data_IF_153745297264
#
_entry.id   IF_153745297264
#
_cell.length_a   1.000
_cell.length_b   1.000
_cell.length_c   1.000
_cell.angle_alpha   90.00
_cell.angle_beta   90.00
_cell.angle_gamma   90.00
#
_symmetry.space_group_name_H-M   'P 1'
#
loop_
_entity.id
_entity.type
_entity.pdbx_description
1 polymer ?
#
# COMPACT_ATOMS: atom_id res chain seq x y z
N UNK A 1 11.16 20.96 -30.52
CA UNK A 1 9.91 20.36 -29.84
C UNK A 1 8.99 19.59 -29.90
N UNK A 2 8.61 18.39 -28.86
CA UNK A 2 7.83 17.34 -29.47
C UNK A 2 6.25 18.09 -29.69
N UNK A 3 5.39 17.85 -30.55
CA UNK A 3 4.40 18.42 -30.44
C UNK A 3 3.54 17.22 -28.75
N UNK A 4 2.43 18.00 -28.52
CA UNK A 4 1.37 17.08 -27.85
C UNK A 4 0.82 15.42 -28.16
N UNK A 5 0.72 15.74 -29.60
CA UNK A 5 0.58 14.47 -29.86
C UNK A 5 1.82 13.47 -30.08
N UNK A 6 2.83 13.87 -30.06
CA UNK A 6 4.05 13.05 -30.42
C UNK A 6 4.33 12.42 -28.46
N UNK A 7 3.78 13.24 -27.68
CA UNK A 7 4.08 12.40 -26.54
C UNK A 7 2.58 11.49 -25.84
N UNK A 8 1.65 11.39 -26.12
CA UNK A 8 0.67 10.32 -26.25
C UNK A 8 1.01 9.01 -26.91
N UNK A 9 1.55 9.14 -28.15
CA UNK A 9 2.32 8.33 -28.98
C UNK A 9 3.50 7.81 -28.28
N UNK A 10 4.55 8.63 -27.28
CA UNK A 10 5.55 8.22 -26.81
C UNK A 10 4.92 7.07 -26.03
N UNK A 11 4.07 7.52 -25.32
CA UNK A 11 3.40 7.02 -23.57
C UNK A 11 2.86 5.46 -23.89
N UNK A 12 2.20 5.47 -25.29
CA UNK A 12 0.82 4.70 -25.48
C UNK A 12 2.71 3.26 -26.34
N UNK A 13 3.48 3.74 -26.87
CA UNK A 13 4.31 2.97 -27.14
C UNK A 13 5.34 2.80 -26.00
N UNK A 14 5.46 2.83 -25.34
CA UNK A 14 6.39 2.80 -23.76
C UNK A 14 5.65 1.93 -22.69
N UNK A 15 3.94 1.74 -22.45
CA UNK A 15 3.20 1.38 -22.02
C UNK A 15 2.98 -0.45 -23.06
N UNK A 16 3.12 -0.36 -23.83
CA UNK A 16 2.90 -1.29 -25.24
C UNK A 16 4.88 -2.14 -24.71
N UNK A 17 5.63 -1.62 -24.73
CA UNK A 17 7.07 -2.10 -24.66
C UNK A 17 6.73 -2.42 -22.86
N UNK A 18 6.49 -2.33 -22.00
CA UNK A 18 6.50 -2.82 -20.92
C UNK A 18 5.34 -3.75 -20.84
N UNK A 19 4.51 -4.01 -21.23
CA UNK A 19 3.16 -5.21 -21.38
C UNK A 19 4.23 -6.55 -22.42
N UNK A 20 4.97 -6.25 -23.44
CA UNK A 20 5.45 -6.80 -23.92
C UNK A 20 6.59 -7.52 -22.95
N UNK A 21 7.69 -6.84 -22.24
CA UNK A 21 8.67 -6.83 -21.59
C UNK A 21 8.25 -8.23 -20.20
N UNK A 22 7.32 -8.06 -19.97
CA UNK A 22 6.13 -8.92 -18.59
C UNK A 22 5.95 -10.03 -19.39
N UNK A 23 5.53 -10.57 -20.33
CA UNK A 23 4.89 -11.47 -21.01
C UNK A 23 6.29 -12.65 -21.30
N UNK A 24 5.69 -13.77 -20.71
CA UNK A 24 6.57 -14.82 -20.43
C UNK A 24 6.67 -15.58 -22.00
N UNK A 25 5.99 -15.80 -22.87
CA UNK A 25 5.98 -16.15 -23.96
C UNK A 25 5.38 -15.45 -25.15
N UNK A 26 6.29 -14.57 -25.90
CA UNK A 26 6.02 -13.66 -27.16
C UNK A 26 5.56 -14.85 -28.26
N UNK A 27 5.06 -14.43 -29.26
CA UNK A 27 5.11 -14.75 -30.82
C UNK A 27 6.11 -13.76 -31.27
N UNK A 28 6.45 -14.37 -32.69
CA UNK A 28 7.57 -13.90 -33.34
C UNK A 28 6.99 -12.42 -33.58
N UNK A 29 5.91 -12.56 -34.17
CA UNK A 29 5.39 -10.34 -34.31
C UNK A 29 5.16 -10.13 -32.85
N UNK A 30 4.91 -10.37 -31.76
CA UNK A 30 5.47 -9.85 -30.34
C UNK A 30 6.57 -9.60 -29.98
N UNK A 31 7.50 -10.55 -30.57
CA UNK A 31 9.36 -10.45 -30.37
C UNK A 31 9.85 -9.06 -31.69
N UNK A 32 9.46 -9.50 -32.23
CA UNK A 32 9.39 -8.43 -33.17
C UNK A 32 9.29 -6.99 -33.18
N UNK A 33 7.90 -6.90 -32.63
CA UNK A 33 7.58 -5.73 -31.91
C UNK A 33 8.61 -4.97 -30.69
N UNK A 34 8.85 -5.93 -29.53
CA UNK A 34 9.40 -5.64 -28.53
C UNK A 34 10.63 -4.97 -29.04
N UNK A 35 11.54 -6.00 -29.80
CA UNK A 35 12.77 -5.39 -30.36
C UNK A 35 13.07 -3.63 -31.14
N UNK A 36 11.73 -4.05 -31.96
CA UNK A 36 11.51 -2.02 -32.36
C UNK A 36 11.54 -1.08 -31.23
N UNK A 37 10.35 -1.53 -30.18
CA UNK A 37 10.27 -0.54 -29.19
C UNK A 37 11.60 -0.58 -28.25
N UNK A 38 11.79 -1.43 -28.19
CA UNK A 38 13.16 -1.27 -27.18
C UNK A 38 14.43 -0.68 -27.92
N UNK A 39 14.54 -0.53 -29.30
CA UNK A 39 15.19 0.30 -29.65
C UNK A 39 15.05 1.50 -29.88
N UNK A 40 13.58 2.01 -30.28
CA UNK A 40 13.20 3.24 -30.17
C UNK A 40 13.22 4.08 -28.75
N UNK A 41 13.51 3.28 -27.45
CA UNK A 41 13.14 3.91 -26.41
C UNK A 41 14.32 3.37 -25.38
N UNK A 42 15.86 3.01 -26.12
CA UNK A 42 16.20 2.47 -25.27
C UNK A 42 17.41 3.53 -24.64
N UNK A 43 17.90 4.67 -25.32
CA UNK A 43 18.14 5.70 -24.35
C UNK A 43 17.36 6.08 -23.58
N UNK A 44 15.98 6.22 -23.50
CA UNK A 44 15.19 6.85 -22.50
C UNK A 44 15.19 5.81 -21.46
N UNK A 45 14.93 4.21 -21.90
CA UNK A 45 15.46 3.10 -20.46
C UNK A 45 16.44 3.59 -19.90
N UNK A 46 17.73 3.72 -20.49
CA UNK A 46 19.02 3.65 -20.13
C UNK A 46 19.45 4.59 -18.77
N UNK A 47 18.45 5.82 -19.02
CA UNK A 47 18.25 7.26 -18.86
C UNK A 47 17.60 7.09 -17.24
N UNK A 48 16.24 6.14 -17.58
CA UNK A 48 15.21 6.00 -16.37
C UNK A 48 14.65 4.32 -16.35
N UNK A 49 15.79 3.62 -16.10
CA UNK A 49 15.48 2.22 -15.26
C UNK A 49 13.65 1.99 -15.04
N UNK A 50 13.22 2.76 -14.56
CA UNK A 50 11.72 2.61 -13.94
C UNK A 50 10.81 2.67 -15.46
N UNK A 51 10.58 2.94 -16.58
CA UNK A 51 9.78 2.90 -17.60
C UNK A 51 9.40 1.16 -18.13
N UNK A 52 10.46 0.54 -17.32
CA UNK A 52 10.23 -1.10 -17.65
C UNK A 52 10.04 -1.77 -16.22
N UNK A 53 10.03 -1.00 -14.99
CA UNK A 53 9.81 -1.66 -13.89
C UNK A 53 8.10 -1.94 -13.96
N UNK A 54 7.48 -2.93 -13.36
CA UNK A 54 6.26 -2.94 -13.41
C UNK A 54 5.58 -1.71 -11.91
N UNK A 55 4.34 -1.30 -12.66
CA UNK A 55 4.24 -0.62 -11.94
C UNK A 55 3.56 -1.28 -10.29
N UNK A 56 4.62 -1.30 -9.45
CA UNK A 56 4.26 -1.81 -8.10
C UNK A 56 3.01 -1.86 -7.64
N UNK A 57 2.21 -2.75 -7.22
CA UNK A 57 1.02 -2.40 -6.81
C UNK A 57 0.96 -1.27 -5.82
N UNK A 58 0.64 0.46 -5.81
CA UNK A 58 0.62 0.60 -4.77
C UNK A 58 -0.41 0.38 -3.86
N UNK A 59 0.62 0.40 -2.37
CA UNK A 59 -0.09 0.53 -1.06
C UNK A 59 -1.33 0.89 -1.30
N UNK A 60 -2.54 -0.45 -1.24
CA UNK A 60 -3.91 -0.45 -1.41
C UNK A 60 -4.69 -0.23 -0.68
N UNK A 61 -5.51 -0.09 0.71
CA UNK A 61 -5.92 0.59 2.04
C UNK A 61 -7.28 0.19 1.61
N UNK A 62 -7.98 -0.63 2.09
CA UNK A 62 -9.73 -0.64 2.33
C UNK A 62 -10.08 -0.29 2.92
N UNK A 63 -10.91 0.34 3.62
CA UNK A 63 -11.99 0.69 4.75
C UNK A 63 -12.88 0.88 4.07
N UNK A 64 -13.64 0.22 5.37
CA UNK A 64 -15.54 0.11 5.47
C UNK A 64 -16.12 1.34 5.81
N UNK A 65 -16.68 2.00 4.97
CA UNK A 65 -17.22 3.58 5.10
C UNK A 65 -18.50 2.99 5.70
N UNK A 66 -19.42 1.81 5.93
CA UNK A 66 -20.50 2.02 6.20
C UNK A 66 -20.45 2.11 7.69
N UNK A 67 -19.41 1.58 8.39
CA UNK A 67 -19.32 1.58 10.11
C UNK A 67 -19.61 3.15 10.10
N UNK A 68 -20.20 3.47 11.45
CA UNK A 68 -20.69 5.05 11.76
C UNK A 68 -19.61 5.36 12.59
N UNK A 69 -19.10 6.41 11.91
CA UNK A 69 -17.81 7.47 12.58
C UNK A 69 -16.93 8.35 11.34
N UNK A 70 -16.00 8.60 11.86
CA UNK A 70 -15.07 9.63 11.34
C UNK A 70 -14.46 9.05 10.40
N UNK A 71 -15.04 8.42 9.36
CA UNK A 71 -14.41 7.43 7.66
C UNK A 71 -14.63 8.88 7.26
N UNK A 72 -15.67 9.76 7.33
CA UNK A 72 -16.29 10.91 6.31
C UNK A 72 -15.10 11.79 6.41
N UNK A 73 -14.57 12.29 7.87
CA UNK A 73 -13.51 12.94 7.79
C UNK A 73 -12.44 12.73 7.68
N UNK A 74 -12.28 11.63 7.67
CA UNK A 74 -10.59 10.79 6.85
C UNK A 74 -10.42 10.99 5.67
N UNK A 75 -11.63 10.35 4.73
CA UNK A 75 -11.79 11.11 3.48
C UNK A 75 -10.91 11.79 3.02
N UNK A 76 -12.25 13.33 3.88
CA UNK A 76 -11.34 14.43 3.66
C UNK A 76 -10.34 15.19 3.83
N UNK A 77 -9.18 14.37 4.75
CA UNK A 77 -8.03 14.93 5.21
C UNK A 77 -7.21 14.10 3.81
N UNK A 78 -7.39 12.88 3.66
CA UNK A 78 -6.74 12.12 2.88
C UNK A 78 -6.93 12.94 1.51
N UNK A 79 -7.68 13.49 1.25
CA UNK A 79 -7.99 14.51 0.02
C UNK A 79 -6.99 15.84 -0.06
N UNK A 80 -7.00 16.13 0.81
CA UNK A 80 -6.33 17.80 1.47
C UNK A 80 -4.84 17.53 1.39
N UNK A 81 -4.61 16.15 2.23
CA UNK A 81 -3.00 15.87 2.22
C UNK A 81 -2.53 14.95 1.26
N UNK A 82 -3.05 14.54 0.46
CA UNK A 82 -2.37 13.84 -0.82
C UNK A 82 -3.02 14.33 -1.64
N UNK A 83 -3.52 15.23 -2.32
CA UNK A 83 -4.76 15.25 -3.43
C UNK A 83 -5.15 14.11 -4.43
N UNK A 84 -5.10 13.17 -3.61
CA UNK A 84 -5.48 11.70 -4.43
C UNK A 84 -6.98 11.66 -4.04
N UNK A 85 -8.25 11.14 -5.22
CA UNK A 85 -9.38 11.05 -4.98
C UNK A 85 -9.40 9.04 -4.45
N UNK A 86 -10.23 9.08 -3.46
CA UNK A 86 -10.43 7.64 -2.60
C UNK A 86 -10.98 6.93 -3.21
N UNK A 87 -11.19 5.96 -3.47
CA UNK A 87 -11.97 4.82 -4.91
C UNK A 87 -12.31 3.93 -3.89
N UNK A 88 -14.23 4.66 -4.50
CA UNK A 88 -15.44 3.52 -4.13
C UNK A 88 -15.45 2.45 -4.51
N UNK A 89 -15.52 1.10 -3.47
CA UNK A 89 -15.53 -0.22 -3.86
C UNK A 89 -16.84 -1.03 -3.37
N UNK A 90 -17.04 -2.10 -4.46
CA UNK A 90 -17.92 -2.68 -3.68
C UNK A 90 -18.99 -2.59 -2.53
N UNK A 91 -20.19 -3.18 -2.09
CA UNK A 91 -19.89 -3.32 -0.41
C UNK A 91 -20.07 -1.95 0.74
N UNK A 92 -19.40 -0.86 -0.21
CA UNK A 92 -19.84 0.30 0.39
C UNK A 92 -18.38 0.28 1.38
N UNK A 93 -17.01 -0.23 0.78
CA UNK A 93 -15.55 -0.06 0.89
C UNK A 93 -15.19 1.15 0.25
N UNK A 94 -14.15 1.66 0.65
CA UNK A 94 -13.00 2.76 0.24
C UNK A 94 -12.06 2.47 0.19
N UNK A 95 -10.88 2.78 -1.16
CA UNK A 95 -9.88 2.15 -0.80
C UNK A 95 -8.72 3.62 -1.20
N UNK A 96 -7.71 3.29 -0.38
CA UNK A 96 -7.12 4.82 -0.79
C UNK A 96 -5.56 4.46 -0.86
N UNK A 97 -4.72 4.73 -2.51
CA UNK A 97 -3.63 4.64 -2.28
C UNK A 97 -2.54 5.76 -1.90
N UNK A 98 -1.73 4.82 -1.68
CA UNK A 98 -0.13 5.56 -1.02
C UNK A 98 0.78 5.31 -1.65
N UNK A 99 2.22 6.15 -1.78
CA UNK A 99 3.32 5.91 -2.61
C UNK A 99 4.36 5.09 -1.95
N UNK A 100 4.13 4.75 -0.74
CA UNK A 100 4.52 3.94 -0.01
C UNK A 100 3.83 3.45 1.24
N UNK A 101 4.42 2.41 1.82
CA UNK A 101 3.48 1.74 3.05
C UNK A 101 4.10 2.49 4.32
N UNK A 102 4.63 3.45 4.78
CA UNK A 102 5.18 4.53 5.24
C UNK A 102 4.28 5.66 5.04
N UNK A 103 4.22 6.07 4.42
CA UNK A 103 3.39 6.77 3.88
C UNK A 103 1.80 6.67 4.52
N UNK A 104 1.39 5.40 4.29
CA UNK A 104 0.08 5.15 4.72
C UNK A 104 0.37 4.92 6.44
N UNK A 105 0.80 4.69 6.84
CA UNK A 105 0.80 4.32 8.52
C UNK A 105 1.48 5.64 8.90
N UNK A 106 1.81 6.89 8.48
CA UNK A 106 1.93 8.11 8.82
C UNK A 106 0.79 8.24 8.92
N UNK A 107 0.39 8.41 8.01
CA UNK A 107 -1.04 9.17 7.54
C UNK A 107 -2.04 8.64 8.60
N UNK A 108 -2.39 7.34 8.34
CA UNK A 108 -3.41 6.31 9.09
C UNK A 108 -3.44 7.07 10.96
N UNK A 109 -1.71 7.05 11.47
CA UNK A 109 -0.97 7.26 12.55
C UNK A 109 -1.62 8.85 13.26
N UNK A 110 -1.55 9.57 12.31
CA UNK A 110 -2.17 11.00 12.37
C UNK A 110 -3.54 11.12 12.73
N UNK A 111 -4.32 10.44 11.77
CA UNK A 111 -5.86 9.75 12.01
C UNK A 111 -6.18 9.49 12.98
N UNK A 112 -5.66 8.25 14.22
CA UNK A 112 -5.94 7.82 15.26
C UNK A 112 -5.37 8.84 16.35
N UNK A 113 -4.73 9.60 16.19
CA UNK A 113 -4.27 10.95 17.17
C UNK A 113 -5.22 11.63 17.41
N UNK A 114 -6.49 12.04 15.83
CA UNK A 114 -7.41 12.75 15.95
C UNK A 114 -8.48 11.72 16.77
N UNK A 115 -8.02 11.19 17.14
CA UNK A 115 -9.50 10.02 18.15
C UNK A 115 -10.10 9.49 17.18
N UNK A 116 -9.93 8.67 15.90
CA UNK A 116 -10.25 8.35 14.82
C UNK A 116 -10.37 7.01 14.61
N UNK A 117 -11.64 6.03 14.78
CA UNK A 117 -11.78 4.36 14.85
C UNK A 117 -11.80 4.37 12.98
N UNK A 118 -11.12 3.01 13.05
CA UNK A 118 -10.70 3.21 11.42
C UNK A 118 -9.97 1.64 11.72
N UNK A 119 -10.31 0.69 10.61
CA UNK A 119 -9.51 -0.90 10.28
C UNK A 119 -9.57 -0.83 8.55
N UNK A 120 -8.02 -0.48 8.72
CA UNK A 120 -7.25 -0.98 7.09
C UNK A 120 -6.61 -1.49 6.57
N UNK A 121 -7.28 -2.74 5.64
CA UNK A 121 -6.02 -3.57 4.91
C UNK A 121 -5.55 -3.22 3.47
N UNK A 122 -4.48 -3.71 3.74
CA UNK A 122 -3.93 -4.32 2.34
C UNK A 122 -3.68 -5.38 2.06
N UNK A 123 -4.50 -6.14 0.92
CA UNK A 123 -4.58 -7.28 0.94
C UNK A 123 -3.76 -7.78 0.17
N UNK A 124 -2.71 -7.45 -0.10
CA UNK A 124 -1.84 -7.73 -1.38
C UNK A 124 -0.49 -7.74 -0.70
N UNK A 125 -0.40 -6.72 0.30
CA UNK A 125 0.87 -6.66 1.07
C UNK A 125 0.69 -7.42 2.51
N UNK A 126 -0.58 -8.06 2.94
CA UNK A 126 -0.74 -8.62 3.89
C UNK A 126 -0.29 -7.85 5.08
N UNK A 127 -1.01 -6.09 4.92
CA UNK A 127 -0.78 -5.17 6.33
C UNK A 127 -2.08 -4.83 6.53
N UNK A 128 -2.72 -5.04 8.03
CA UNK A 128 -3.59 -3.58 8.07
C UNK A 128 -3.23 -3.07 9.87
N UNK A 129 -4.18 -2.20 9.55
CA UNK A 129 -3.67 -1.13 10.36
C UNK A 129 -5.27 -0.72 11.22
N UNK A 130 -5.27 -0.55 12.75
CA UNK A 130 -6.04 -0.55 13.31
C UNK A 130 -6.12 0.35 14.25
N UNK A 131 -7.13 1.66 14.59
CA UNK A 131 -7.23 2.41 15.51
C UNK A 131 -8.66 2.31 16.19
N UNK A 132 -8.88 2.26 17.50
CA UNK A 132 -10.32 2.05 18.54
C UNK A 132 -10.89 3.28 18.39
N UNK A 133 -10.26 4.58 17.68
CA UNK A 133 -10.96 5.83 17.97
C UNK A 133 -10.37 6.43 20.01
N UNK A 134 -9.62 6.36 20.40
CA UNK A 134 -9.73 7.01 21.60
C UNK A 134 -7.65 6.96 21.36
N UNK A 135 -7.45 7.03 20.36
CA UNK A 135 -6.06 7.34 20.55
C UNK A 135 -4.67 6.13 20.45
N UNK A 136 -5.58 4.98 20.54
CA UNK A 136 -4.82 3.35 19.57
C UNK A 136 -3.80 3.53 18.52
N UNK A 137 -3.29 3.21 17.85
CA UNK A 137 -3.03 2.79 17.11
C UNK A 137 -1.94 1.64 16.37
N UNK A 138 -2.51 0.44 16.13
CA UNK A 138 -1.63 -0.40 15.99
C UNK A 138 -1.70 -1.15 14.35
N UNK A 139 -0.28 -2.24 14.05
CA UNK A 139 -0.34 -2.12 12.68
C UNK A 139 0.43 -3.44 12.58
N UNK A 140 0.33 -3.96 11.45
CA UNK A 140 0.81 -5.55 11.58
C UNK A 140 0.43 -6.40 10.57
N UNK A 141 0.79 -7.74 10.85
CA UNK A 141 -0.32 -8.42 9.81
C UNK A 141 -1.16 -8.51 10.09
N UNK A 142 -2.62 -8.84 9.42
CA UNK A 142 -3.78 -9.09 9.56
C UNK A 142 -3.89 -10.32 10.67
N UNK A 143 -2.94 -11.35 11.21
CA UNK A 143 -2.94 -12.37 11.60
C UNK A 143 -2.72 -11.41 12.78
N UNK A 144 -1.47 -10.86 13.49
CA UNK A 144 -1.21 -10.12 14.58
C UNK A 144 -2.16 -9.23 15.05
N UNK A 145 -2.78 -8.38 14.45
CA UNK A 145 -3.47 -7.56 14.44
C UNK A 145 -4.83 -8.24 14.87
N UNK A 146 -5.57 -9.17 14.60
CA UNK A 146 -6.11 -10.25 15.06
C UNK A 146 -6.27 -10.73 16.26
N UNK A 147 -4.43 -11.32 16.32
CA UNK A 147 -4.54 -12.05 18.02
C UNK A 147 -4.45 -10.55 19.19
N UNK A 148 -3.50 -9.99 18.40
CA UNK A 148 -3.47 -8.04 19.66
C UNK A 148 -5.40 -7.86 19.94
N UNK A 149 -6.24 -7.53 19.39
CA UNK A 149 -7.62 -7.62 19.28
C UNK A 149 -8.30 -8.32 20.08
N UNK A 150 -7.79 -9.81 20.40
CA UNK A 150 -8.25 -10.62 21.15
C UNK A 150 -7.46 -10.78 22.95
N UNK A 151 -6.45 -10.51 22.48
CA UNK A 151 -5.41 -10.02 23.88
C UNK A 151 -4.37 -9.22 23.22
N UNK A 152 -4.70 -7.74 23.88
CA UNK A 152 -3.74 -6.97 23.59
C UNK A 152 -2.69 -7.20 24.61
N UNK A 153 -2.77 -7.45 25.84
CA UNK A 153 -1.89 -7.14 27.01
C UNK A 153 -0.32 -8.42 26.05
N UNK A 154 -0.21 -9.31 25.25
CA UNK A 154 0.39 -10.50 24.83
C UNK A 154 1.59 -9.66 24.08
N UNK A 155 0.66 -8.47 23.62
CA UNK A 155 1.94 -7.59 22.49
C UNK A 155 2.50 -6.19 23.11
N UNK A 156 3.60 -5.80 22.48
CA UNK A 156 3.98 -4.57 22.82
C UNK A 156 3.98 -4.07 21.77
N UNK A 157 3.87 -2.24 21.80
CA UNK A 157 4.15 -1.92 20.47
C UNK A 157 5.37 -0.48 20.02
N UNK A 158 5.59 -0.52 19.07
CA UNK A 158 7.28 0.50 19.04
C UNK A 158 6.22 1.70 18.94
N UNK A 159 7.37 2.85 18.67
CA UNK A 159 6.66 4.33 18.57
C UNK A 159 5.86 4.36 17.43
N UNK A 160 5.57 3.44 16.26
CA UNK A 160 5.13 3.79 15.20
C UNK A 160 3.64 3.00 15.41
N UNK A 161 3.21 1.83 16.39
CA UNK A 161 2.31 1.63 16.73
C UNK A 161 2.47 -0.04 15.78
N UNK A 162 3.85 -0.66 15.26
CA UNK A 162 4.07 -1.72 15.11
C UNK A 162 3.53 -2.44 15.99
N UNK A 163 3.43 -4.12 16.03
CA UNK A 163 3.03 -5.06 17.06
C UNK A 163 4.56 -5.90 17.06
N UNK A 164 5.40 -5.27 18.08
CA UNK A 164 6.54 -6.63 18.16
C UNK A 164 5.74 -7.71 18.90
N UNK A 165 6.32 -8.78 18.87
CA UNK A 165 5.95 -10.37 19.73
C UNK A 165 7.02 -9.81 20.64
N UNK A 166 6.31 -10.08 22.32
CA UNK A 166 6.96 -10.30 23.22
C UNK A 166 7.93 -11.94 23.71
N UNK A 167 9.19 -11.39 23.76
CA UNK A 167 9.67 -12.92 23.69
C UNK A 167 9.06 -13.23 25.22
N UNK A 168 8.75 -14.61 24.95
CA UNK A 168 8.17 -15.73 26.26
C UNK A 168 9.38 -15.31 27.15
N UNK A 169 8.43 -15.01 28.25
CA UNK A 169 8.67 -14.44 29.44
C UNK A 169 9.88 -16.40 30.24
N UNK A 170 10.60 -15.76 30.02
CA UNK A 170 11.49 -17.15 30.57
C UNK A 170 11.22 -17.23 31.87
N UNK A 171 10.55 -18.45 32.37
CA UNK A 171 9.77 -19.05 33.32
C UNK A 171 11.34 -18.96 34.22
N UNK A 172 11.52 -18.23 35.37
CA UNK A 172 12.39 -18.25 36.33
C UNK A 172 12.33 -19.72 36.82
N UNK A 173 13.21 -20.94 36.55
CA UNK A 173 13.32 -22.40 37.25
C UNK A 173 13.67 -21.85 38.77
N UNK A 174 12.53 -21.52 39.76
CA UNK A 174 12.84 -21.83 41.23
C UNK A 174 13.32 -23.03 41.35
N UNK A 175 15.14 -22.89 41.54
CA UNK A 175 15.45 -23.86 42.46
C UNK A 175 15.43 -23.88 43.69
N UNK A 176 14.56 -25.38 43.65
CA UNK A 176 14.59 -25.55 44.80
C UNK A 176 15.88 -25.58 46.00
N UNK A 177 15.45 -25.59 47.10
CA UNK A 177 16.67 -25.08 48.16
C UNK A 177 16.74 -27.09 48.56
#
# INVERSE_FOLDING_TARGET
MSTPEDKVKQNQEIARLRELHQTKNRTSDQENEYKRLLDAYRESILKNKRLLEEDKPQPQYQLDSKKKGFVAELLEDYKKETGKEPIAQPGGLVALHFDSQEDAVKFLQEQAKKNRGFDAYDKEKDHRMYSDGKGTFVHGTKVEVDAYLKNPKSFDLDKTGRLTAKEPESTKKVSPT
#
